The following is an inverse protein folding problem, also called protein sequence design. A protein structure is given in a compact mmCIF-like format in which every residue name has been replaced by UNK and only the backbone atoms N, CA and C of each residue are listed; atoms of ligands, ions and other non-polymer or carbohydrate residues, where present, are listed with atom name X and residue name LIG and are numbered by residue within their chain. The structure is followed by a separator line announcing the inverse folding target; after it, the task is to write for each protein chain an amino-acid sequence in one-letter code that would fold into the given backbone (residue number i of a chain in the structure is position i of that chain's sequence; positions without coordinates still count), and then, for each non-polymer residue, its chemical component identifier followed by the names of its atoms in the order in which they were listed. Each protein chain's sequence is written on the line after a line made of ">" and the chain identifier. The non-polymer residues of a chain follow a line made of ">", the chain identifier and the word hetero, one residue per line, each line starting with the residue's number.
data_IF_442778883648
#
_entry.id   IF_442778883648
#
_cell.length_a   1.000
_cell.length_b   1.000
_cell.length_c   1.000
_cell.angle_alpha   90.00
_cell.angle_beta   90.00
_cell.angle_gamma   90.00
#
_symmetry.space_group_name_H-M   'P 1'
#
loop_
_entity.id
_entity.type
_entity.pdbx_description
1 polymer ?
#
# COMPACT_ATOMS: atom_id res chain seq x y z
N UNK A 1 29.30 9.50 14.05
CA UNK A 1 27.74 9.62 14.10
C UNK A 1 27.14 8.90 13.46
N UNK A 2 26.60 8.02 13.05
CA UNK A 2 25.55 7.35 11.90
C UNK A 2 24.44 7.80 12.36
N UNK A 3 23.71 8.45 11.19
CA UNK A 3 22.17 8.73 11.25
C UNK A 3 21.35 7.88 10.76
N UNK A 4 20.58 6.79 11.32
CA UNK A 4 20.07 5.97 10.81
C UNK A 4 18.66 6.57 10.31
N UNK A 5 18.95 6.97 9.14
CA UNK A 5 17.45 7.57 8.29
C UNK A 5 16.19 6.49 8.28
N UNK A 6 15.01 7.16 8.68
CA UNK A 6 14.15 6.24 8.71
C UNK A 6 13.23 6.63 6.98
N UNK A 7 12.90 5.80 5.94
CA UNK A 7 12.37 6.28 4.78
C UNK A 7 11.27 5.92 5.22
N UNK A 8 9.92 6.55 4.40
CA UNK A 8 8.64 6.08 4.51
C UNK A 8 7.80 6.47 3.56
N UNK A 9 6.82 5.75 3.42
CA UNK A 9 6.15 5.95 2.15
C UNK A 9 4.49 6.34 2.90
N UNK A 10 4.13 7.74 2.95
CA UNK A 10 3.03 8.73 3.49
C UNK A 10 1.82 8.26 2.75
N UNK A 11 0.77 7.66 2.77
CA UNK A 11 -0.57 7.40 2.03
C UNK A 11 -1.71 8.26 2.65
N UNK A 12 -3.10 8.16 2.30
CA UNK A 12 -4.15 8.89 2.80
C UNK A 12 -4.96 7.38 2.75
N UNK A 13 -5.85 6.61 3.67
CA UNK A 13 -6.66 5.96 3.64
C UNK A 13 -8.11 6.48 4.24
N UNK A 14 -8.62 6.95 3.59
CA UNK A 14 -10.08 7.60 3.77
C UNK A 14 -9.58 8.85 4.55
N UNK A 15 -9.87 9.59 5.03
CA UNK A 15 -9.91 10.89 5.86
C UNK A 15 -8.26 10.68 7.19
N UNK A 16 -7.79 9.19 6.87
CA UNK A 16 -6.86 8.95 7.74
C UNK A 16 -5.50 9.11 6.78
N UNK A 17 -3.99 9.05 7.54
CA UNK A 17 -3.01 8.99 7.13
C UNK A 17 -2.03 8.32 7.68
N UNK A 18 -1.29 7.36 6.86
CA UNK A 18 -0.46 6.08 7.45
C UNK A 18 0.77 6.39 6.85
N UNK A 19 1.65 5.57 7.30
CA UNK A 19 2.71 5.21 6.37
C UNK A 19 3.69 4.11 6.91
N UNK A 20 4.01 3.20 5.51
CA UNK A 20 5.09 2.27 5.78
C UNK A 20 6.95 2.59 5.18
N UNK A 21 7.48 1.54 6.32
CA UNK A 21 8.67 1.62 5.78
C UNK A 21 9.24 1.10 4.18
N UNK A 22 9.79 2.41 3.38
CA UNK A 22 10.03 2.39 1.58
C UNK A 22 10.39 0.66 1.48
N UNK A 23 11.27 0.17 2.24
CA UNK A 23 11.72 -1.04 2.05
C UNK A 23 10.79 -2.27 1.98
N UNK A 24 9.80 -1.96 2.20
CA UNK A 24 8.65 -2.96 1.92
C UNK A 24 7.73 -2.28 0.51
N UNK A 25 7.52 -1.49 -0.12
CA UNK A 25 6.71 -0.95 -1.40
C UNK A 25 8.03 -0.94 -2.25
N UNK A 26 7.21 -2.35 -2.95
CA UNK A 26 7.94 -3.18 -4.40
C UNK A 26 7.90 -2.12 -5.54
N UNK A 27 6.91 -1.21 -5.73
CA UNK A 27 6.07 -0.98 -6.96
C UNK A 27 5.00 0.55 -6.17
N UNK A 28 5.13 1.67 -6.74
CA UNK A 28 3.79 2.73 -6.55
C UNK A 28 3.02 2.72 -7.73
N UNK A 29 2.31 2.26 -8.06
CA UNK A 29 0.67 2.12 -9.28
C UNK A 29 -0.07 2.91 -9.43
N UNK A 30 -0.50 3.12 -10.60
CA UNK A 30 -2.19 3.42 -10.55
C UNK A 30 -2.82 2.23 -10.05
N UNK A 31 -3.86 2.74 -9.83
CA UNK A 31 -5.41 1.63 -9.09
C UNK A 31 -5.74 1.23 -11.07
N UNK A 32 -5.64 0.01 -11.22
CA UNK A 32 -5.82 -0.57 -11.95
C UNK A 32 -7.73 -0.80 -12.31
N UNK A 33 -8.08 -1.93 -12.99
CA UNK A 33 -9.93 -2.03 -12.84
C UNK A 33 -9.67 -3.68 -11.97
N UNK A 34 -10.10 -3.76 -11.21
CA UNK A 34 -10.28 -4.81 -10.99
C UNK A 34 -11.26 -5.70 -11.18
N UNK A 35 -10.90 -7.20 -11.34
CA UNK A 35 -12.22 -8.28 -11.93
C UNK A 35 -12.40 -9.35 -10.29
N UNK A 36 -13.48 -8.90 -9.58
CA UNK A 36 -13.60 -9.59 -8.85
C UNK A 36 -13.69 -11.46 -8.96
N UNK A 37 -12.85 -12.12 -8.00
CA UNK A 37 -12.59 -13.82 -8.24
C UNK A 37 -13.87 -14.17 -7.06
N UNK A 38 -13.94 -15.07 -7.65
CA UNK A 38 -15.28 -16.37 -7.28
C UNK A 38 -14.11 -16.20 -5.73
N UNK A 39 -15.24 -16.95 -4.56
CA UNK A 39 -14.87 -17.25 -3.30
C UNK A 39 -13.87 -16.65 -2.49
N UNK A 40 -13.24 -15.36 -2.93
CA UNK A 40 -12.78 -14.67 -2.14
C UNK A 40 -13.31 -14.09 -0.90
N UNK A 41 -12.09 -13.42 0.22
CA UNK A 41 -12.47 -12.65 1.12
C UNK A 41 -13.50 -11.39 0.66
N UNK A 42 -14.19 -10.81 1.39
CA UNK A 42 -14.82 -9.26 1.06
C UNK A 42 -13.83 -8.21 0.74
N UNK A 43 -12.29 -8.74 1.55
CA UNK A 43 -11.30 -7.55 1.40
C UNK A 43 -10.55 -7.92 0.10
N UNK A 44 -10.67 -8.79 -0.15
CA UNK A 44 -9.86 -8.94 -1.88
C UNK A 44 -10.71 -8.27 -3.00
N UNK A 45 -10.03 -7.21 -3.42
CA UNK A 45 -10.44 -6.39 -4.70
C UNK A 45 -10.58 -7.51 -6.18
N UNK A 46 -9.80 -8.06 -6.41
CA UNK A 46 -9.53 -9.05 -7.63
C UNK A 46 -7.74 -9.14 -7.61
N UNK A 47 -7.81 -9.45 -9.13
CA UNK A 47 -6.90 -9.53 -9.97
C UNK A 47 -6.55 -8.31 -11.01
#
# INVERSE_FOLDING_TARGET
>A
MNFSYCQLVVFNLGLEEYAINISYAQEIIRIPKFTRLPNTPSFIEGS
#
